data_IF_629142920225
#
_entry.id   IF_629142920225
#
_cell.length_a   1.000
_cell.length_b   1.000
_cell.length_c   1.000
_cell.angle_alpha   90.00
_cell.angle_beta   90.00
_cell.angle_gamma   90.00
#
_symmetry.space_group_name_H-M   'P 1'
#
loop_
_entity.id
_entity.type
_entity.pdbx_description
1 polymer ?
#
# COMPACT_ATOMS: atom_id res chain seq x y z
N UNK A 1 -31.40 4.87 -27.16
CA UNK A 1 -29.97 5.30 -26.98
C UNK A 1 -29.38 4.11 -27.99
N UNK A 2 -28.43 4.03 -28.75
CA UNK A 2 -27.92 3.16 -29.89
C UNK A 2 -27.48 2.06 -28.65
N UNK A 3 -27.97 0.89 -28.91
CA UNK A 3 -27.23 -0.39 -28.23
C UNK A 3 -25.70 -0.44 -28.32
N UNK A 4 -25.17 -0.11 -29.29
CA UNK A 4 -23.64 -0.38 -29.37
C UNK A 4 -23.08 0.89 -28.55
N UNK A 5 -23.94 2.17 -28.19
CA UNK A 5 -23.05 3.52 -26.81
C UNK A 5 -23.65 2.58 -26.10
N UNK A 6 -25.06 1.98 -25.71
CA UNK A 6 -24.83 1.18 -24.10
C UNK A 6 -23.82 0.10 -24.01
N UNK A 7 -23.28 -0.65 -24.83
CA UNK A 7 -22.54 -1.53 -24.68
C UNK A 7 -20.93 -1.11 -24.37
N UNK A 8 -20.75 0.14 -24.75
CA UNK A 8 -19.55 0.82 -24.84
C UNK A 8 -19.05 1.40 -23.47
N UNK A 9 -20.79 1.65 -23.07
CA UNK A 9 -20.69 2.50 -21.94
C UNK A 9 -20.37 1.48 -20.66
N UNK A 10 -20.99 0.05 -20.75
CA UNK A 10 -20.90 -0.83 -20.01
C UNK A 10 -19.63 -1.44 -19.99
N UNK A 11 -18.68 -1.57 -20.85
CA UNK A 11 -17.32 -1.81 -20.58
C UNK A 11 -16.95 -0.92 -20.21
N UNK A 12 -16.90 0.56 -20.09
CA UNK A 12 -15.97 1.70 -19.91
C UNK A 12 -16.14 1.62 -18.29
N UNK A 13 -17.43 1.28 -17.44
CA UNK A 13 -17.90 1.29 -16.22
C UNK A 13 -17.11 -0.04 -15.50
N UNK A 14 -17.30 -1.18 -16.29
CA UNK A 14 -16.49 -2.38 -16.09
C UNK A 14 -14.93 -2.30 -15.87
N UNK A 15 -14.38 -1.18 -16.71
CA UNK A 15 -12.82 -1.36 -16.71
C UNK A 15 -12.42 -0.49 -15.82
N UNK A 16 -13.34 0.81 -15.23
CA UNK A 16 -12.83 1.36 -14.40
C UNK A 16 -13.34 0.34 -13.06
N UNK A 17 -14.39 -0.13 -12.65
CA UNK A 17 -14.69 -0.74 -11.24
C UNK A 17 -13.66 -1.67 -11.70
N UNK A 18 -12.83 -2.59 -12.19
CA UNK A 18 -11.68 -3.26 -12.11
C UNK A 18 -10.22 -2.86 -11.84
N UNK A 19 -10.62 -1.25 -12.43
CA UNK A 19 -8.81 -0.96 -11.65
C UNK A 19 -9.45 -0.29 -10.17
N UNK A 20 -10.57 0.01 -9.92
CA UNK A 20 -10.68 0.83 -8.56
C UNK A 20 -11.10 -0.45 -7.87
N UNK A 21 -11.22 -1.53 -8.59
CA UNK A 21 -11.32 -2.88 -7.04
C UNK A 21 -9.83 -3.29 -6.85
N UNK A 22 -9.11 -3.38 -7.79
CA UNK A 22 -7.43 -3.91 -7.71
C UNK A 22 -6.23 -3.21 -7.44
N UNK A 23 -6.77 -1.56 -7.62
CA UNK A 23 -5.94 -0.25 -7.09
C UNK A 23 -5.39 -0.56 -5.64
N UNK A 24 -6.17 -1.08 -4.51
CA UNK A 24 -5.47 -1.04 -3.14
C UNK A 24 -4.84 -1.76 -3.20
N UNK A 25 -4.40 -3.42 -3.56
CA UNK A 25 -4.34 -4.56 -3.68
C UNK A 25 -2.27 -4.24 -4.34
N UNK A 26 -2.33 -3.51 -5.22
CA UNK A 26 -1.62 -3.15 -6.02
C UNK A 26 -0.79 -1.60 -5.05
N UNK A 27 -1.36 -0.75 -4.58
CA UNK A 27 -0.72 0.31 -4.21
C UNK A 27 -0.59 0.45 -2.18
N UNK A 28 -1.37 -0.01 -1.76
CA UNK A 28 -1.14 0.03 -0.55
C UNK A 28 -0.47 -1.04 0.40
N UNK A 29 -0.87 -2.38 -0.30
CA UNK A 29 0.18 -3.34 0.11
C UNK A 29 1.52 -3.80 -0.60
N UNK A 30 2.47 -4.12 0.11
CA UNK A 30 3.89 -4.41 -0.29
C UNK A 30 3.91 -5.79 -0.40
N UNK A 31 4.86 -6.21 -1.25
CA UNK A 31 5.31 -7.32 -1.65
C UNK A 31 6.60 -7.88 -0.41
N UNK A 32 7.35 -6.88 0.38
CA UNK A 32 8.65 -7.16 1.44
C UNK A 32 7.97 -6.27 2.38
N UNK A 33 8.34 -6.83 3.50
CA UNK A 33 8.30 -7.32 4.77
C UNK A 33 8.53 -5.40 5.02
N UNK A 34 9.82 -4.80 4.62
CA UNK A 34 10.40 -3.68 4.90
C UNK A 34 9.42 -2.78 4.12
N UNK A 35 8.99 -2.62 2.84
CA UNK A 35 8.35 -2.23 2.41
C UNK A 35 7.42 -1.79 2.43
N UNK A 36 6.40 -2.77 3.63
CA UNK A 36 5.00 -2.70 4.08
C UNK A 36 5.34 -2.13 5.46
N UNK A 37 6.36 -2.39 6.44
CA UNK A 37 6.70 -1.25 7.61
C UNK A 37 7.08 0.04 7.22
N UNK A 38 7.30 0.48 5.82
CA UNK A 38 7.64 2.25 5.76
C UNK A 38 7.06 2.64 5.16
N UNK A 39 5.69 1.83 4.26
CA UNK A 39 4.50 2.76 4.09
C UNK A 39 3.90 2.70 5.71
N UNK A 40 3.64 1.60 6.17
CA UNK A 40 2.60 2.07 7.60
C UNK A 40 3.18 3.01 8.04
N UNK A 41 4.51 3.17 8.55
CA UNK A 41 5.63 4.32 9.04
C UNK A 41 5.06 5.90 8.01
N UNK A 42 4.94 5.84 7.53
CA UNK A 42 4.87 7.04 6.24
C UNK A 42 3.37 7.35 6.56
N UNK A 43 2.11 6.27 7.05
CA UNK A 43 0.67 6.73 7.28
C UNK A 43 0.81 7.26 8.43
N UNK A 44 1.46 6.68 9.41
CA UNK A 44 1.04 7.18 11.02
C UNK A 44 2.29 7.95 11.41
N UNK A 45 3.04 8.26 10.96
CA UNK A 45 4.30 9.08 11.79
C UNK A 45 5.04 9.63 10.86
N UNK A 46 5.90 10.58 10.73
CA UNK A 46 6.48 11.38 10.10
C UNK A 46 7.35 11.53 9.17
N UNK A 47 7.44 9.87 8.76
CA UNK A 47 8.42 9.76 7.67
C UNK A 47 8.45 7.65 8.34
N UNK A 48 9.54 7.11 7.39
CA UNK A 48 9.91 6.01 7.65
C UNK A 48 11.55 6.33 8.70
N UNK A 49 11.46 5.33 9.51
CA UNK A 49 12.59 5.37 10.54
C UNK A 49 13.77 4.93 9.79
N UNK A 50 14.66 5.41 10.17
CA UNK A 50 15.84 4.94 10.01
C UNK A 50 16.04 3.62 10.84
N UNK A 51 16.19 2.39 9.42
CA UNK A 51 16.59 1.27 10.33
C UNK A 51 17.89 0.88 10.81
N UNK A 52 17.79 0.87 11.90
CA UNK A 52 19.08 0.53 12.62
C UNK A 52 19.86 -1.28 12.07
N UNK A 53 18.54 -2.01 12.28
CA UNK A 53 18.84 -3.40 12.63
C UNK A 53 17.44 -3.97 12.23
N UNK A 54 18.04 -5.09 11.29
CA UNK A 54 16.86 -6.54 11.08
C UNK A 54 17.31 -7.31 11.24
N UNK A 55 16.76 -8.39 11.97
CA UNK A 55 16.69 -9.31 12.88
C UNK A 55 15.37 -10.82 11.85
N UNK A 56 15.75 -11.78 11.49
CA UNK A 56 15.23 -12.45 10.46
C UNK A 56 15.04 -13.53 11.55
N UNK A 57 13.72 -13.80 11.35
CA UNK A 57 13.50 -15.33 12.47
C UNK A 57 12.59 -16.07 11.25
N UNK A 58 12.27 -17.36 11.54
CA UNK A 58 11.83 -18.40 11.15
C UNK A 58 10.14 -17.92 10.28
N UNK A 59 9.69 -17.31 11.58
CA UNK A 59 8.45 -16.81 11.57
C UNK A 59 7.53 -14.82 11.32
N UNK A 60 8.67 -14.71 10.73
CA UNK A 60 8.98 -13.20 10.39
C UNK A 60 9.88 -12.38 10.31
N UNK A 61 10.13 -10.44 10.65
CA UNK A 61 11.30 -9.67 10.78
C UNK A 61 10.84 -8.99 11.92
N UNK A 62 12.15 -8.36 12.39
CA UNK A 62 11.89 -7.47 13.15
C UNK A 62 12.79 -6.19 12.82
N UNK A 63 12.17 -5.11 12.87
CA UNK A 63 12.99 -3.58 12.44
C UNK A 63 13.10 -2.82 13.58
N UNK A 64 14.46 -2.83 14.06
CA UNK A 64 14.59 -1.81 14.67
C UNK A 64 14.96 -0.43 14.33
N UNK A 65 14.15 0.66 14.54
CA UNK A 65 14.13 1.96 14.07
C UNK A 65 14.58 3.03 15.16
N UNK A 66 15.04 4.03 14.14
CA UNK A 66 15.64 5.29 14.88
C UNK A 66 14.20 6.31 14.36
N UNK A 67 13.48 7.28 15.13
CA UNK A 67 12.70 8.26 14.80
C UNK A 67 13.68 9.34 14.71
N UNK A 68 13.26 10.20 13.41
CA UNK A 68 13.38 11.59 13.75
C UNK A 68 13.01 12.47 14.45
N UNK A 69 11.59 12.28 14.41
CA UNK A 69 10.17 13.03 14.48
C UNK A 69 9.29 12.06 15.61
N UNK A 70 9.42 11.77 16.52
CA UNK A 70 8.37 11.59 17.39
C UNK A 70 7.33 12.24 17.41
N UNK A 71 5.75 11.72 17.15
CA UNK A 71 4.81 11.95 17.89
C UNK A 71 3.87 10.86 18.93
N UNK A 72 3.65 12.14 19.93
CA UNK A 72 2.69 11.08 21.18
C UNK A 72 1.17 11.41 20.48
N UNK A 73 0.35 10.68 19.68
CA UNK A 73 -1.11 10.69 19.88
C UNK A 73 -1.97 10.91 20.96
#
# INVERSE_FOLDING_TARGET
MNKRLQSIIEWIIAVILLVTAVYPYVYYGSFSALEAHQKSEKSYHYGPSEILEVIDFPKGKIFLCKYDKWFTA
#
